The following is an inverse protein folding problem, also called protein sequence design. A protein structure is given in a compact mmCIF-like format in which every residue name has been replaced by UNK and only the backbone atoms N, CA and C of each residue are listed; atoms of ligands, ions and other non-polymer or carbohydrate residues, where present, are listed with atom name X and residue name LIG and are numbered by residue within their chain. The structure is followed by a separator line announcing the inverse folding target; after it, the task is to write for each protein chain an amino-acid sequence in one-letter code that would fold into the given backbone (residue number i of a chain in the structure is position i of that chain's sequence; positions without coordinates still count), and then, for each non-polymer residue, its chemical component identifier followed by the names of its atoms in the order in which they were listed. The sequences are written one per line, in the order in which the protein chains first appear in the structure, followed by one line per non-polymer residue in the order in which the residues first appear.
data_IF_695678314489
#
_entry.id   IF_695678314489
#
_cell.length_a   1.000
_cell.length_b   1.000
_cell.length_c   1.000
_cell.angle_alpha   90.00
_cell.angle_beta   90.00
_cell.angle_gamma   90.00
#
_symmetry.space_group_name_H-M   'P 1'
#
loop_
_entity.id
_entity.type
_entity.pdbx_description
1 polymer ?
#
# COMPACT_ATOMS: atom_id res chain seq x y z
N UNK A 1 2.22 15.58 -5.10
CA UNK A 1 0.99 15.76 -4.32
C UNK A 1 0.92 15.85 -3.13
N UNK A 2 -0.02 16.72 -1.79
CA UNK A 2 0.03 16.25 -0.76
C UNK A 2 0.20 15.39 0.11
N UNK A 3 -0.14 13.85 -0.56
CA UNK A 3 0.03 12.72 0.03
C UNK A 3 1.13 12.25 -0.13
N UNK A 4 1.80 12.22 -1.22
CA UNK A 4 3.22 12.22 -1.61
C UNK A 4 3.94 13.09 -0.41
N UNK A 5 3.90 14.60 -0.29
CA UNK A 5 4.52 15.42 0.67
C UNK A 5 4.15 14.38 2.24
N UNK A 6 3.15 14.16 2.61
CA UNK A 6 3.37 13.28 3.83
C UNK A 6 4.17 12.04 3.62
N UNK A 7 4.09 11.23 3.26
CA UNK A 7 4.80 10.33 3.20
C UNK A 7 6.25 10.20 3.37
N UNK A 8 6.78 11.59 2.56
CA UNK A 8 8.20 11.76 2.26
C UNK A 8 8.55 12.20 4.27
N UNK A 9 7.30 12.92 4.67
CA UNK A 9 7.81 13.47 5.95
C UNK A 9 7.88 12.67 6.79
N UNK A 10 7.49 11.06 6.80
CA UNK A 10 7.39 10.47 7.84
C UNK A 10 8.89 9.96 8.03
N UNK A 11 9.22 9.95 9.69
CA UNK A 11 10.91 9.96 10.79
C UNK A 11 11.21 8.20 10.13
N UNK A 12 11.15 7.63 8.99
CA UNK A 12 11.35 6.34 8.49
C UNK A 12 12.54 6.12 9.18
N UNK A 13 13.64 6.50 9.58
CA UNK A 13 15.04 6.41 10.17
C UNK A 13 15.14 6.54 11.81
N UNK A 14 14.00 6.90 12.18
CA UNK A 14 13.79 6.97 14.07
C UNK A 14 13.31 5.28 13.81
N UNK A 15 12.22 4.88 13.07
CA UNK A 15 11.85 3.50 13.34
C UNK A 15 13.10 2.69 12.53
N UNK A 16 13.47 2.51 12.05
CA UNK A 16 14.87 1.88 10.96
C UNK A 16 16.00 1.68 11.83
N UNK A 17 16.07 2.41 13.39
CA UNK A 17 17.45 2.37 13.62
C UNK A 17 17.96 1.02 14.45
N UNK A 18 16.64 0.59 14.91
CA UNK A 18 16.64 -0.53 15.86
C UNK A 18 16.78 -1.96 15.56
N UNK A 19 17.92 -2.30 14.82
CA UNK A 19 18.58 -3.58 14.39
C UNK A 19 19.42 -3.60 13.64
N UNK A 20 20.79 -3.06 13.42
CA UNK A 20 21.86 -3.44 12.20
C UNK A 20 22.45 -4.85 12.43
N UNK A 21 22.03 -5.90 12.72
CA UNK A 21 22.83 -7.22 12.83
C UNK A 21 22.59 -8.05 12.13
N UNK A 22 20.63 -8.81 12.30
CA UNK A 22 20.58 -9.89 11.63
C UNK A 22 19.31 -9.89 10.40
N UNK A 23 19.31 -10.82 9.71
CA UNK A 23 17.91 -11.13 8.85
C UNK A 23 16.88 -10.38 9.18
N UNK A 24 16.20 -11.01 10.55
CA UNK A 24 15.19 -10.97 11.72
C UNK A 24 14.85 -9.63 11.97
N UNK A 25 15.55 -8.71 12.02
CA UNK A 25 15.72 -7.20 12.20
C UNK A 25 15.73 -6.62 10.89
N UNK A 26 15.98 -7.15 9.41
CA UNK A 26 15.96 -6.46 8.69
C UNK A 26 14.36 -6.85 8.42
N UNK A 27 13.62 -7.80 8.13
CA UNK A 27 12.43 -8.12 7.81
C UNK A 27 11.52 -7.59 8.90
N UNK A 28 11.50 -7.29 10.07
CA UNK A 28 11.16 -6.48 11.04
C UNK A 28 11.33 -4.94 10.41
N UNK A 29 11.78 -4.61 9.86
CA UNK A 29 12.25 -2.87 9.41
C UNK A 29 11.33 -2.96 8.34
N UNK A 30 11.26 -4.13 7.75
CA UNK A 30 10.71 -3.46 6.09
C UNK A 30 9.10 -3.87 6.59
N UNK A 31 8.70 -4.34 7.41
CA UNK A 31 7.32 -4.40 8.18
C UNK A 31 7.03 -3.44 8.77
N UNK A 32 7.44 -3.17 9.63
CA UNK A 32 7.58 -1.44 10.33
C UNK A 32 7.19 -0.43 8.83
N UNK A 33 8.43 -0.49 8.20
CA UNK A 33 7.97 0.53 7.32
C UNK A 33 6.61 0.47 6.28
N UNK A 34 6.53 -0.68 5.80
CA UNK A 34 5.52 -1.04 5.04
C UNK A 34 3.57 -0.69 6.17
N UNK A 35 3.74 -0.83 7.46
CA UNK A 35 3.12 -0.34 8.53
C UNK A 35 2.87 1.16 8.16
N UNK A 36 4.27 1.84 7.95
CA UNK A 36 4.12 3.20 8.62
C UNK A 36 3.33 3.69 7.37
N UNK A 37 3.64 3.52 5.77
CA UNK A 37 2.94 3.90 4.54
C UNK A 37 1.30 3.32 4.64
N UNK A 38 0.91 2.46 4.82
CA UNK A 38 -0.02 1.80 5.08
C UNK A 38 -1.03 2.59 5.81
N UNK A 39 -0.52 3.01 7.04
CA UNK A 39 -1.23 3.36 8.25
C UNK A 39 -1.59 5.03 7.71
N UNK A 40 -0.41 5.89 7.26
CA UNK A 40 -0.05 6.90 6.81
C UNK A 40 -1.40 7.30 5.18
N UNK A 41 -1.34 6.24 4.91
CA UNK A 41 -2.40 6.36 3.91
C UNK A 41 -3.94 6.40 4.56
N UNK A 42 -4.29 5.19 5.07
CA UNK A 42 -5.29 5.56 5.60
C UNK A 42 -5.79 6.33 6.51
N UNK A 43 -5.09 7.32 7.18
CA UNK A 43 -5.23 8.56 8.35
C UNK A 43 -5.36 9.34 7.23
N UNK A 44 -4.94 9.97 5.93
CA UNK A 44 -4.85 10.75 4.97
C UNK A 44 -6.23 11.04 4.51
N UNK A 45 -6.66 9.23 3.87
CA UNK A 45 -7.51 9.30 3.33
C UNK A 45 -9.28 9.59 4.38
N UNK A 46 -9.13 9.18 5.69
CA UNK A 46 -9.69 9.04 6.75
C UNK A 46 -9.94 10.57 7.05
N UNK A 47 -8.68 11.52 7.34
CA UNK A 47 -8.78 12.80 7.36
C UNK A 47 -9.41 13.96 6.27
N UNK A 48 -9.74 12.94 5.06
CA UNK A 48 -10.13 13.84 3.75
C UNK A 48 -11.85 13.59 3.94
N UNK A 49 -12.53 12.87 4.90
CA UNK A 49 -13.47 12.06 5.17
C UNK A 49 -14.04 11.11 4.00
N UNK A 50 -13.15 10.83 3.32
CA UNK A 50 -13.35 9.23 3.03
C UNK A 50 -13.74 8.12 3.88
N UNK A 51 -14.66 6.99 3.51
CA UNK A 51 -15.07 5.82 4.28
C UNK A 51 -13.96 5.22 3.69
N UNK A 52 -12.97 4.83 4.58
CA UNK A 52 -12.07 3.64 4.57
C UNK A 52 -11.93 2.76 5.13
N UNK A 53 -11.53 1.38 5.01
CA UNK A 53 -11.49 -0.14 6.37
C UNK A 53 -9.90 -0.72 5.29
N UNK A 54 -9.37 -0.81 6.85
CA UNK A 54 -7.78 -1.61 5.90
C UNK A 54 -7.59 -2.93 6.36
N UNK A 55 -6.85 -3.66 6.04
CA UNK A 55 -6.98 -5.23 5.88
C UNK A 55 -8.27 -5.94 5.26
N UNK A 56 -8.86 -5.50 4.45
CA UNK A 56 -10.73 -6.26 4.36
C UNK A 56 -9.62 -7.87 3.58
N UNK A 57 -10.49 -8.96 4.84
CA UNK A 57 -10.36 -10.18 4.36
C UNK A 57 -11.21 -10.66 3.50
N UNK A 58 -10.82 -11.67 2.72
CA UNK A 58 -10.85 -12.18 1.75
C UNK A 58 -11.03 -13.78 2.19
N UNK A 59 -11.48 -14.62 1.28
CA UNK A 59 -11.18 -16.62 1.48
C UNK A 59 -10.03 -16.65 0.83
N UNK A 60 -9.55 -15.81 0.34
CA UNK A 60 -8.29 -15.93 -0.48
C UNK A 60 -6.65 -15.41 -0.37
N UNK A 61 -7.11 -14.50 0.85
CA UNK A 61 -6.54 -13.01 0.96
C UNK A 61 -6.96 -12.38 1.75
N UNK A 62 -6.03 -10.95 1.76
CA UNK A 62 -6.76 -9.80 2.06
C UNK A 62 -6.08 -8.66 1.53
N UNK A 63 -7.34 -7.36 1.10
CA UNK A 63 -6.56 -6.33 0.81
C UNK A 63 -5.86 -5.47 1.54
N UNK A 64 -5.31 -4.88 1.38
CA UNK A 64 -4.44 -3.64 2.21
C UNK A 64 -5.30 -2.86 2.77
N UNK A 65 -6.36 -1.74 2.33
CA UNK A 65 -7.31 -1.21 2.07
C UNK A 65 -8.38 -0.98 1.36
N UNK A 66 -9.83 -0.75 1.63
CA UNK A 66 -11.14 -0.48 0.76
C UNK A 66 -11.32 0.50 1.04
N UNK A 67 -11.70 1.43 0.09
CA UNK A 67 -12.10 2.91 0.22
C UNK A 67 -13.22 3.01 -0.40
N UNK A 68 -14.46 3.70 0.10
CA UNK A 68 -15.69 4.35 -0.55
C UNK A 68 -15.49 5.76 -0.99
N UNK A 69 -15.92 6.30 -2.02
CA UNK A 69 -15.82 7.94 -2.75
C UNK A 69 -16.86 8.09 -3.67
N UNK A 70 -17.53 9.04 -3.37
CA UNK A 70 -18.46 9.45 -4.84
C UNK A 70 -18.93 7.98 -5.25
N UNK A 71 -19.57 7.51 -4.86
CA UNK A 71 -20.68 6.09 -5.32
C UNK A 71 -19.74 5.09 -5.24
N UNK A 72 -18.34 4.87 -5.55
CA UNK A 72 -17.69 4.25 -6.12
C UNK A 72 -16.60 3.34 -5.03
N UNK A 73 -16.60 2.41 -5.03
CA UNK A 73 -15.61 1.22 -3.39
C UNK A 73 -14.41 1.21 -4.54
N UNK A 74 -13.43 1.13 -4.03
CA UNK A 74 -11.87 1.10 -4.29
C UNK A 74 -11.24 -0.08 -3.63
N UNK A 75 -10.68 -0.86 -4.31
CA UNK A 75 -9.72 -2.17 -3.66
C UNK A 75 -8.48 -1.79 -3.75
N UNK A 76 -7.59 -1.54 -2.82
CA UNK A 76 -5.85 -1.07 -2.84
C UNK A 76 -5.61 -2.25 -2.85
N UNK A 77 -4.20 -2.74 -3.24
CA UNK A 77 -3.28 -3.19 -3.07
C UNK A 77 -1.78 -1.97 -2.94
N UNK A 78 -1.17 -2.11 -1.96
CA UNK A 78 -0.08 -1.10 -2.14
C UNK A 78 1.31 -2.21 -1.92
N UNK A 79 2.37 -2.09 -2.56
CA UNK A 79 3.74 -3.00 -3.01
C UNK A 79 4.76 -1.79 -2.55
N UNK A 80 5.78 -2.04 -1.95
CA UNK A 80 7.26 -1.24 -1.44
C UNK A 80 8.21 -1.48 -2.40
N UNK A 81 8.47 -0.91 -3.36
CA UNK A 81 9.68 -1.19 -3.67
C UNK A 81 11.35 -0.39 -2.97
N UNK A 82 12.02 -1.25 -2.85
CA UNK A 82 13.08 -0.57 -1.67
C UNK A 82 14.38 -0.06 -3.09
N UNK A 83 14.05 -0.42 -4.13
CA UNK A 83 15.18 0.07 -5.23
C UNK A 83 14.37 0.07 -6.39
N UNK A 84 14.57 1.41 -7.10
CA UNK A 84 14.04 2.11 -8.03
C UNK A 84 13.97 0.90 -9.45
N UNK A 85 14.45 0.22 -9.55
CA UNK A 85 14.53 -0.70 -10.44
C UNK A 85 13.42 -1.87 -10.19
N UNK A 86 12.86 -2.42 -8.99
CA UNK A 86 12.54 -2.99 -8.70
C UNK A 86 10.83 -2.40 -8.86
N UNK A 87 10.35 -1.13 -9.06
CA UNK A 87 9.12 -0.57 -8.73
C UNK A 87 8.31 -1.13 -10.07
N UNK A 88 8.86 -1.69 -11.20
CA UNK A 88 8.06 -2.36 -11.94
C UNK A 88 7.20 -4.21 -11.89
N UNK A 89 8.35 -4.45 -11.29
CA UNK A 89 7.86 -6.12 -10.69
C UNK A 89 7.55 -6.06 -9.31
N UNK A 90 7.46 -4.72 -8.73
CA UNK A 90 6.47 -4.56 -7.54
C UNK A 90 5.03 -4.13 -8.37
N UNK A 91 4.57 -3.24 -9.08
CA UNK A 91 3.40 -2.80 -9.98
C UNK A 91 2.86 -4.79 -10.67
N UNK A 92 3.40 -5.27 -11.07
CA UNK A 92 3.26 -7.02 -12.02
C UNK A 92 3.10 -7.70 -10.61
N UNK A 93 3.48 -7.61 -9.55
CA UNK A 93 2.64 -8.60 -8.20
C UNK A 93 1.51 -7.99 -7.55
N UNK A 94 1.71 -6.76 -7.80
CA UNK A 94 0.52 -6.51 -6.96
C UNK A 94 -0.78 -6.29 -8.00
N UNK A 95 -0.62 -6.23 -8.98
CA UNK A 95 -2.13 -6.88 -9.95
C UNK A 95 -1.88 -8.23 -10.01
N UNK A 96 -0.96 -8.87 -10.07
CA UNK A 96 -1.40 -10.48 -10.25
C UNK A 96 -2.08 -10.86 -8.81
N UNK A 97 -1.56 -10.36 -7.64
CA UNK A 97 -2.15 -10.68 -6.68
C UNK A 97 -3.33 -10.59 -6.41
N UNK A 98 -4.08 -9.22 -6.68
CA UNK A 98 -5.36 -8.80 -6.69
C UNK A 98 -6.24 -9.61 -7.54
N UNK A 99 -5.98 -10.32 -8.77
CA UNK A 99 -6.13 -11.24 -8.98
C UNK A 99 -6.40 -12.31 -9.31
N UNK A 100 -5.21 -13.37 -8.81
CA UNK A 100 -5.08 -14.68 -8.24
C UNK A 100 -6.16 -14.33 -7.14
N UNK A 101 -6.04 -14.06 -6.11
CA UNK A 101 -6.66 -13.80 -4.83
C UNK A 101 -8.42 -13.33 -5.04
N UNK A 102 -8.40 -13.14 -5.89
CA UNK A 102 -9.99 -12.21 -6.38
C UNK A 102 -10.31 -11.40 -5.10
N UNK A 103 -9.38 -10.39 -4.98
CA UNK A 103 -9.62 -9.22 -3.95
C UNK A 103 -11.01 -8.80 -4.29
N UNK A 104 -11.45 -8.61 -5.98
CA UNK A 104 -12.53 -7.96 -5.97
C UNK A 104 -13.93 -8.38 -5.86
N UNK A 105 -13.82 -9.74 -5.64
CA UNK A 105 -15.04 -10.35 -5.61
C UNK A 105 -15.74 -10.35 -4.17
N UNK A 106 -15.85 -9.53 -3.19
CA UNK A 106 -16.29 -9.11 -1.96
C UNK A 106 -17.19 -7.68 -2.35
N UNK A 107 -17.20 -7.23 -3.44
CA UNK A 107 -17.09 -5.84 -4.07
C UNK A 107 -17.46 -5.64 -5.79
N UNK A 108 -18.32 -5.98 -6.05
CA UNK A 108 -18.76 -5.82 -7.63
C UNK A 108 -18.84 -4.74 -7.77
N UNK A 109 -18.80 -4.22 -9.07
CA UNK A 109 -18.47 -2.89 -9.40
C UNK A 109 -17.00 -2.37 -8.54
N UNK A 110 -16.20 -2.82 -8.11
CA UNK A 110 -15.34 -2.04 -7.40
C UNK A 110 -14.15 -1.86 -8.42
N UNK A 111 -13.29 -0.97 -8.25
CA UNK A 111 -12.31 -0.72 -9.03
C UNK A 111 -10.83 -0.65 -8.27
N UNK A 112 -10.50 -1.88 -8.59
CA UNK A 112 -8.53 -2.34 -8.26
C UNK A 112 -7.77 -1.19 -8.31
N UNK A 113 -7.05 -1.08 -7.89
CA UNK A 113 -6.03 -0.22 -7.95
C UNK A 113 -4.57 -0.78 -6.94
N UNK A 114 -3.55 -0.76 -8.10
CA UNK A 114 -2.05 -1.49 -7.59
C UNK A 114 -1.25 -0.18 -7.26
N UNK A 115 -0.87 0.37 -6.60
CA UNK A 115 0.19 0.78 -5.85
C UNK A 115 0.80 0.67 -5.43
N UNK A 116 2.01 1.36 -6.09
CA UNK A 116 3.89 1.06 -5.76
C UNK A 116 4.31 2.53 -5.09
N UNK A 117 4.79 2.52 -3.87
CA UNK A 117 5.73 2.96 -3.23
C UNK A 117 7.27 3.09 -3.69
N UNK A 118 7.82 3.93 -4.03
CA UNK A 118 9.48 3.72 -4.32
C UNK A 118 9.82 4.69 -2.80
N UNK A 119 10.84 3.51 -2.36
CA UNK A 119 10.65 4.14 -0.91
C UNK A 119 11.89 4.80 -0.94
N UNK A 120 12.92 5.05 -2.21
CA UNK A 120 14.22 5.77 -2.05
C UNK A 120 13.49 7.43 -2.27
N UNK A 121 12.73 7.40 -3.33
CA UNK A 121 11.86 8.67 -3.13
C UNK A 121 10.76 9.41 -2.15
N UNK A 122 10.03 8.08 -1.30
CA UNK A 122 9.19 7.83 -0.35
C UNK A 122 7.94 8.21 -0.88
N UNK A 123 7.65 7.88 -2.22
CA UNK A 123 6.62 8.57 -3.10
C UNK A 123 5.62 7.40 -4.21
N UNK A 124 4.68 7.18 -4.16
CA UNK A 124 3.65 6.64 -5.31
C UNK A 124 4.40 6.99 -6.18
N UNK A 125 5.15 5.74 -7.13
CA UNK A 125 5.48 6.05 -8.09
C UNK A 125 4.84 5.55 -9.45
N UNK A 126 4.20 4.77 -8.87
CA UNK A 126 3.31 3.45 -10.37
C UNK A 126 2.39 3.39 -10.05
N UNK A 127 0.52 3.25 -10.39
CA UNK A 127 -0.14 2.92 -10.00
C UNK A 127 -0.81 2.23 -11.72
N UNK A 128 -1.70 0.48 -10.86
CA UNK A 128 -2.13 0.12 -12.06
C UNK A 128 -3.93 0.01 -11.70
N UNK A 129 -4.65 0.38 -12.54
CA UNK A 129 -5.87 0.07 -12.27
C UNK A 129 -6.59 -1.54 -12.70
N UNK A 130 -7.66 -2.00 -12.17
CA UNK A 130 -8.31 -3.32 -12.06
C UNK A 130 -9.77 -3.05 -12.08
N UNK A 131 -10.06 -3.37 -13.76
CA UNK A 131 -11.72 -3.48 -13.50
C UNK A 131 -12.22 -5.12 -13.65
#
# INVERSE_FOLDING_TARGET
SFLNALLASIPYDDFSRAGQVNIRFNKLKIQVREWLYRSTILAFFRGCGVVTVAEMHTNLGRADLVISYNGNTYVIELKVAYKPEDVPVKLTEAVEQMESKNYLAPYPEAIGLAMVIDDTKRQITETGVIQ
#
